data_IF_539004356992
#
_entry.id   IF_539004356992
#
_cell.length_a   1.000
_cell.length_b   1.000
_cell.length_c   1.000
_cell.angle_alpha   90.00
_cell.angle_beta   90.00
_cell.angle_gamma   90.00
#
_symmetry.space_group_name_H-M   'P 1'
#
loop_
_entity.id
_entity.type
_entity.pdbx_description
1 polymer ?
#
# COMPACT_ATOMS: atom_id res chain seq x y z
N UNK A 1 64.07 -7.09 11.96
CA UNK A 1 63.13 -7.17 12.58
C UNK A 1 61.72 -6.62 11.98
N UNK A 2 61.13 -7.70 11.17
CA UNK A 2 60.00 -7.47 10.24
C UNK A 2 59.00 -7.38 10.98
N UNK A 3 58.00 -6.84 11.33
CA UNK A 3 56.59 -6.53 12.00
C UNK A 3 55.86 -6.80 10.98
N UNK A 4 55.15 -7.71 10.94
CA UNK A 4 54.03 -7.96 10.24
C UNK A 4 52.86 -8.57 11.30
N UNK A 5 52.25 -7.22 10.65
CA UNK A 5 50.61 -7.90 11.80
C UNK A 5 49.62 -7.65 10.39
N UNK A 6 48.51 -8.32 10.36
CA UNK A 6 47.81 -8.60 9.56
C UNK A 6 46.59 -7.24 9.68
N UNK A 7 46.04 -7.04 8.60
CA UNK A 7 44.60 -6.68 8.12
C UNK A 7 43.92 -7.53 8.07
N UNK A 8 42.84 -8.01 9.18
CA UNK A 8 41.52 -8.86 8.99
C UNK A 8 40.93 -8.35 8.48
N UNK A 9 40.24 -8.49 7.13
CA UNK A 9 39.14 -7.79 6.29
C UNK A 9 38.34 -8.85 6.82
N UNK A 10 36.98 -7.94 7.16
CA UNK A 10 35.70 -8.69 7.52
C UNK A 10 35.06 -8.61 6.50
N UNK A 11 35.02 -9.89 5.51
CA UNK A 11 33.85 -10.61 4.31
C UNK A 11 33.04 -10.03 4.57
N UNK A 12 31.98 -8.99 4.58
CA UNK A 12 30.40 -9.35 4.49
C UNK A 12 30.00 -9.84 3.60
N UNK A 13 29.50 -10.80 3.81
CA UNK A 13 29.10 -11.87 2.72
C UNK A 13 27.29 -11.26 2.62
N UNK A 14 27.52 -10.46 1.25
CA UNK A 14 26.08 -10.00 0.75
C UNK A 14 25.70 -11.09 0.12
N UNK A 15 24.38 -11.21 0.89
CA UNK A 15 23.82 -12.59 0.12
C UNK A 15 23.08 -12.06 -0.78
N UNK A 16 22.60 -12.28 -1.66
CA UNK A 16 21.41 -11.78 -2.55
C UNK A 16 19.91 -12.31 -2.31
N UNK A 17 19.03 -11.53 -1.54
CA UNK A 17 17.71 -11.67 -0.83
C UNK A 17 16.83 -12.14 -2.22
N UNK A 18 16.98 -13.62 -2.19
CA UNK A 18 15.83 -14.68 -2.78
C UNK A 18 14.67 -13.58 -2.73
N UNK A 19 14.40 -12.66 -3.23
CA UNK A 19 12.96 -12.03 -3.66
C UNK A 19 11.90 -13.06 -3.97
N UNK A 20 11.12 -13.92 -2.96
CA UNK A 20 9.56 -14.69 -3.11
C UNK A 20 8.61 -13.68 -3.76
N UNK A 21 7.89 -14.10 -4.59
CA UNK A 21 6.78 -13.23 -5.34
C UNK A 21 6.04 -11.80 -4.61
N UNK A 22 5.81 -11.25 -5.07
CA UNK A 22 4.53 -9.87 -4.47
C UNK A 22 3.49 -10.73 -4.25
N UNK A 23 3.10 -9.80 -2.54
CA UNK A 23 1.89 -10.29 -2.24
C UNK A 23 1.04 -9.06 -1.84
N UNK A 24 0.02 -9.57 -2.05
CA UNK A 24 -1.80 -8.63 -1.65
C UNK A 24 -1.89 -8.89 -0.08
N UNK A 25 -1.82 -7.35 0.27
CA UNK A 25 -1.88 -8.06 1.83
C UNK A 25 -3.03 -7.34 2.58
N UNK A 26 -3.90 -7.55 3.50
CA UNK A 26 -5.27 -6.75 3.98
C UNK A 26 -4.75 -5.40 4.33
N UNK A 27 -6.06 -5.10 3.83
CA UNK A 27 -5.95 -3.44 4.47
C UNK A 27 -7.08 -3.60 5.39
N UNK A 28 -7.33 -3.05 6.35
CA UNK A 28 -8.44 -2.55 7.12
C UNK A 28 -8.47 -1.13 7.45
N UNK A 29 -9.54 -0.54 7.88
CA UNK A 29 -10.28 0.39 8.45
C UNK A 29 -10.13 0.46 9.89
N UNK A 30 -9.60 0.97 10.80
CA UNK A 30 -9.80 0.51 12.09
C UNK A 30 -10.94 1.71 12.75
N UNK A 31 -11.28 2.39 12.43
CA UNK A 31 -12.64 2.93 12.57
C UNK A 31 -13.81 2.60 11.48
N UNK A 32 -13.53 1.55 10.40
CA UNK A 32 -14.67 1.40 10.21
C UNK A 32 -15.31 0.06 10.40
N UNK A 33 -16.17 -0.53 9.85
CA UNK A 33 -16.73 -2.09 9.64
C UNK A 33 -16.34 -3.01 8.49
N UNK A 34 -16.14 -4.33 9.19
CA UNK A 34 -16.17 -5.40 7.92
C UNK A 34 -17.21 -5.20 6.81
N UNK A 35 -17.34 -5.21 5.81
CA UNK A 35 -18.50 -5.57 4.96
C UNK A 35 -18.45 -7.26 4.07
N UNK A 36 -19.29 -7.81 4.19
CA UNK A 36 -19.74 -9.02 3.76
C UNK A 36 -19.39 -9.18 1.76
N UNK A 37 -19.61 -10.16 1.69
CA UNK A 37 -20.18 -10.29 -0.01
C UNK A 37 -20.87 -9.33 -0.58
N UNK A 38 -20.73 -8.70 -1.49
CA UNK A 38 -22.04 -7.73 -2.07
C UNK A 38 -21.78 -7.64 -3.63
N UNK A 39 -22.65 -7.37 -4.29
CA UNK A 39 -23.01 -7.50 -5.84
C UNK A 39 -21.79 -5.87 -6.29
N UNK A 40 -22.05 -4.67 -5.31
CA UNK A 40 -21.28 -3.42 -5.39
C UNK A 40 -19.46 -3.87 -5.42
N UNK A 41 -18.71 -4.13 -6.10
CA UNK A 41 -16.99 -4.18 -6.25
C UNK A 41 -16.48 -3.16 -5.37
N UNK A 42 -17.35 -2.04 -4.69
CA UNK A 42 -16.65 -1.09 -4.02
C UNK A 42 -16.97 -1.42 -2.33
N UNK A 43 -18.05 -2.37 -2.42
CA UNK A 43 -18.38 -2.60 -1.00
C UNK A 43 -18.11 -4.29 -0.98
N UNK A 44 -18.08 -4.92 -1.61
CA UNK A 44 -17.57 -6.72 -1.40
C UNK A 44 -16.83 -7.01 -0.89
N UNK A 45 -16.87 -7.84 0.16
CA UNK A 45 -15.48 -8.40 1.54
C UNK A 45 -14.70 -7.11 1.52
N UNK A 46 -15.10 -5.68 2.06
CA UNK A 46 -13.98 -4.46 2.12
C UNK A 46 -14.24 -4.54 3.59
N UNK A 47 -12.73 -3.37 3.90
CA UNK A 47 -13.58 -2.65 5.23
C UNK A 47 -14.09 -1.55 4.91
N UNK A 48 -15.51 -1.04 5.33
CA UNK A 48 -16.04 0.63 4.87
C UNK A 48 -16.51 1.41 5.98
N UNK A 49 -16.28 2.18 5.84
CA UNK A 49 -16.30 3.47 6.58
C UNK A 49 -17.24 5.05 5.69
N UNK A 50 -18.41 5.33 6.50
CA UNK A 50 -19.40 6.14 5.71
C UNK A 50 -18.81 7.21 6.66
N UNK A 51 -18.44 8.18 5.52
CA UNK A 51 -17.66 9.51 6.35
C UNK A 51 -18.72 10.54 6.08
N UNK A 52 -19.02 11.94 6.90
CA UNK A 52 -20.03 12.97 6.05
C UNK A 52 -19.25 14.17 6.24
N UNK A 53 -19.21 14.67 4.73
CA UNK A 53 -18.39 16.19 4.56
C UNK A 53 -17.46 16.41 3.68
N UNK A 54 -17.06 16.86 2.86
CA UNK A 54 -16.36 17.63 2.11
C UNK A 54 -14.69 17.01 2.39
N UNK A 55 -14.11 17.33 3.49
CA UNK A 55 -12.78 17.00 4.56
C UNK A 55 -13.13 16.12 5.24
N UNK A 56 -11.97 14.81 5.34
CA UNK A 56 -12.10 14.04 6.45
C UNK A 56 -10.48 13.54 6.61
N UNK A 57 -9.98 13.17 7.55
CA UNK A 57 -9.27 12.44 7.97
C UNK A 57 -9.83 10.84 8.96
N UNK A 58 -8.71 10.22 8.59
CA UNK A 58 -8.93 8.96 8.76
C UNK A 58 -7.66 7.99 8.71
N UNK A 59 -7.76 6.75 9.80
CA UNK A 59 -6.65 5.81 9.34
C UNK A 59 -6.39 4.48 8.47
N UNK A 60 -6.03 4.33 7.69
CA UNK A 60 -5.52 2.92 7.18
C UNK A 60 -4.47 2.38 7.54
N UNK A 61 -5.11 1.05 7.79
CA UNK A 61 -4.09 -0.09 8.37
C UNK A 61 -3.73 -1.35 6.81
N UNK A 62 -2.74 -1.25 6.80
CA UNK A 62 -2.24 -2.20 6.43
C UNK A 62 -1.57 -3.32 7.18
N UNK A 63 -1.67 -4.54 6.96
CA UNK A 63 -1.88 -6.00 8.06
C UNK A 63 -0.79 -6.77 6.84
N UNK A 64 0.34 -7.05 7.50
CA UNK A 64 0.78 -8.71 7.53
C UNK A 64 0.37 -9.72 8.24
N UNK A 65 -0.21 -10.70 7.35
CA UNK A 65 -0.68 -11.71 8.17
C UNK A 65 -0.30 -13.25 8.03
N UNK A 66 0.86 -13.00 7.38
CA UNK A 66 1.90 -13.79 6.98
C UNK A 66 2.45 -14.45 8.71
N UNK A 67 2.95 -15.99 8.72
CA UNK A 67 3.45 -16.11 10.23
C UNK A 67 5.32 -16.33 9.95
N UNK A 68 5.78 -16.35 9.03
CA UNK A 68 6.67 -16.46 8.36
C UNK A 68 7.32 -15.55 7.07
N UNK A 69 6.72 -15.00 6.29
CA UNK A 69 7.17 -14.01 5.66
C UNK A 69 6.54 -12.46 5.95
N UNK A 70 7.57 -11.50 5.70
CA UNK A 70 7.87 -9.74 5.44
C UNK A 70 7.23 -9.19 4.70
N UNK A 71 6.85 -8.07 4.02
CA UNK A 71 6.30 -7.62 3.35
C UNK A 71 7.72 -6.16 3.13
N UNK A 72 8.12 -6.10 2.50
CA UNK A 72 9.09 -4.88 1.86
C UNK A 72 8.76 -4.74 0.67
N UNK A 73 9.38 -3.22 0.13
CA UNK A 73 8.93 -2.05 -0.69
C UNK A 73 7.68 -2.55 -0.75
N UNK A 74 6.63 -2.18 0.29
CA UNK A 74 5.39 -2.06 0.70
C UNK A 74 4.43 -0.59 -0.14
N UNK A 75 4.00 -1.29 -0.89
CA UNK A 75 2.88 0.12 -1.57
C UNK A 75 1.38 -0.06 -0.98
N UNK A 76 1.49 1.16 -0.85
CA UNK A 76 -0.33 1.57 -0.51
C UNK A 76 -0.98 1.77 -2.17
N UNK A 77 -1.84 0.70 -2.65
CA UNK A 77 -2.80 1.74 -4.13
C UNK A 77 -3.96 1.97 -3.54
N UNK A 78 -4.25 3.21 -4.34
CA UNK A 78 -5.63 4.27 -3.81
C UNK A 78 -6.16 4.55 -5.05
N UNK A 79 -7.63 3.92 -5.24
CA UNK A 79 -8.42 3.79 -6.39
C UNK A 79 -9.35 4.93 -5.73
N UNK A 80 -9.94 5.96 -7.02
CA UNK A 80 -10.69 6.52 -6.79
C UNK A 80 -12.04 6.43 -8.07
N UNK A 81 -13.08 6.57 -7.88
CA UNK A 81 -14.32 6.69 -8.73
C UNK A 81 -14.33 7.56 -9.39
N UNK A 82 -15.06 7.72 -10.55
CA UNK A 82 -14.98 8.54 -11.20
C UNK A 82 -15.34 10.31 -10.64
N UNK A 83 -16.39 10.25 -9.34
CA UNK A 83 -17.19 10.84 -8.47
C UNK A 83 -15.69 11.62 -7.60
N UNK A 84 -15.03 10.77 -7.08
CA UNK A 84 -13.74 10.64 -6.44
C UNK A 84 -12.59 11.74 -7.26
N UNK A 85 -12.34 10.70 -8.19
CA UNK A 85 -11.27 11.56 -9.45
C UNK A 85 -11.64 13.27 -9.48
N UNK A 86 -12.46 13.18 -9.60
CA UNK A 86 -13.42 14.30 -11.13
C UNK A 86 -13.23 15.78 -9.46
N UNK A 87 -13.79 15.29 -8.64
CA UNK A 87 -14.03 16.10 -7.17
C UNK A 87 -13.08 16.54 -5.99
N UNK A 88 -11.79 15.68 -6.19
CA UNK A 88 -10.25 15.64 -5.57
C UNK A 88 -9.99 17.27 -5.38
N UNK A 89 -9.57 17.52 -4.39
CA UNK A 89 -9.04 18.75 -4.10
C UNK A 89 -7.49 18.47 -3.72
N UNK A 90 -7.40 17.59 -2.21
CA UNK A 90 -6.20 17.14 -1.65
C UNK A 90 -6.39 15.72 -1.24
N UNK A 91 -5.19 15.37 -1.50
CA UNK A 91 -5.24 13.92 -0.82
C UNK A 91 -3.53 13.83 -0.33
N UNK A 92 -3.52 13.52 1.08
CA UNK A 92 -2.11 13.46 1.87
C UNK A 92 -2.27 11.88 2.94
N UNK A 93 -1.18 11.59 2.39
CA UNK A 93 -1.78 9.83 2.78
C UNK A 93 0.35 10.17 4.11
N UNK A 94 0.05 10.10 5.33
CA UNK A 94 1.37 10.11 5.96
C UNK A 94 1.65 11.40 5.82
N UNK A 95 1.90 12.72 5.88
CA UNK A 95 2.24 13.62 5.28
C UNK A 95 2.50 13.71 3.39
N UNK A 96 2.54 12.65 2.85
CA UNK A 96 3.04 12.46 1.20
C UNK A 96 1.72 13.29 0.43
N UNK A 97 1.91 13.81 -0.27
CA UNK A 97 0.76 14.68 -1.01
C UNK A 97 0.73 13.06 -1.99
N UNK A 98 -0.50 12.85 -2.69
CA UNK A 98 -1.05 12.41 -3.81
C UNK A 98 -1.23 13.15 -4.54
N UNK A 99 -0.99 13.97 -5.38
CA UNK A 99 -1.68 14.84 -6.65
C UNK A 99 -2.36 14.27 -7.93
N UNK A 100 -3.76 14.67 -8.13
CA UNK A 100 -4.51 14.22 -8.56
C UNK A 100 -4.13 13.64 -10.41
N UNK A 101 -2.85 13.80 -10.67
CA UNK A 101 -2.11 13.43 -11.94
C UNK A 101 -1.09 12.53 -11.84
N UNK A 102 -1.05 12.21 -10.46
CA UNK A 102 -0.36 10.79 -10.45
C UNK A 102 -1.42 10.20 -10.52
N UNK A 103 -2.82 9.80 -10.45
CA UNK A 103 -3.58 8.73 -11.09
C UNK A 103 -3.69 8.66 -12.36
N UNK A 104 -3.50 7.19 -12.38
CA UNK A 104 -3.97 6.75 -14.00
C UNK A 104 -5.65 5.89 -14.33
N UNK A 105 -6.04 5.62 -14.89
CA UNK A 105 -7.23 4.55 -15.46
C UNK A 105 -6.90 3.58 -15.75
N UNK A 106 -6.99 2.69 -15.18
CA UNK A 106 -7.39 1.12 -15.50
C UNK A 106 -6.49 0.18 -14.22
N UNK A 107 -6.06 -0.79 -14.39
CA UNK A 107 -5.98 -1.96 -13.27
C UNK A 107 -4.42 -1.86 -12.36
N UNK A 108 -4.10 -1.85 -11.20
CA UNK A 108 -2.78 -2.12 -10.79
C UNK A 108 -1.76 -3.23 -11.99
N UNK A 109 -0.66 -3.07 -11.84
CA UNK A 109 0.32 -4.15 -12.08
C UNK A 109 1.52 -3.95 -11.11
N UNK A 110 1.52 -4.38 -10.13
CA UNK A 110 2.43 -4.56 -9.11
C UNK A 110 3.79 -5.41 -10.06
N UNK A 111 4.82 -4.46 -9.64
CA UNK A 111 6.05 -4.23 -10.46
C UNK A 111 6.09 -4.48 -11.84
N UNK A 112 5.01 -4.44 -12.72
CA UNK A 112 5.06 -4.29 -14.10
C UNK A 112 4.95 -5.73 -14.40
N UNK A 113 5.03 -6.90 -13.34
CA UNK A 113 4.67 -8.82 -13.44
C UNK A 113 3.78 -9.40 -12.96
N UNK A 114 3.00 -8.62 -12.44
CA UNK A 114 1.77 -9.49 -11.84
C UNK A 114 0.51 -8.75 -12.58
N UNK A 115 -0.84 -9.23 -12.99
CA UNK A 115 -2.14 -9.06 -12.93
C UNK A 115 -2.66 -8.44 -11.83
N UNK A 116 -3.38 -7.67 -11.27
CA UNK A 116 -4.39 -7.85 -9.94
C UNK A 116 -5.21 -8.23 -10.17
N UNK A 117 -6.11 -9.35 -8.93
CA UNK A 117 -6.99 -9.95 -8.96
C UNK A 117 -8.36 -9.83 -10.01
N UNK A 118 -9.15 -10.06 -10.71
CA UNK A 118 -10.43 -9.69 -11.57
C UNK A 118 -11.19 -9.90 -10.15
N UNK A 119 -12.68 -8.79 -10.61
CA UNK A 119 -13.33 -8.77 -9.18
C UNK A 119 -13.24 -7.42 -8.64
N UNK A 120 -12.55 -6.96 -8.01
CA UNK A 120 -12.35 -6.12 -7.42
C UNK A 120 -12.51 -4.67 -8.53
N UNK A 121 -12.16 -3.02 -7.77
CA UNK A 121 -12.86 -2.04 -8.24
C UNK A 121 -12.44 -1.84 -9.45
N UNK A 122 -11.69 -2.55 -10.15
CA UNK A 122 -10.67 -2.13 -11.11
C UNK A 122 -11.46 -2.46 -12.56
N UNK A 123 -11.29 -1.86 -13.97
CA UNK A 123 -10.34 -0.50 -13.63
C UNK A 123 -11.32 0.64 -13.24
N UNK A 124 -10.16 1.38 -12.66
CA UNK A 124 -10.65 3.03 -12.06
C UNK A 124 -9.98 3.51 -12.23
N UNK A 125 -9.61 5.02 -11.88
CA UNK A 125 -8.68 6.20 -11.24
C UNK A 125 -7.97 5.29 -10.27
N UNK A 126 -6.32 5.27 -10.11
CA UNK A 126 -5.25 4.45 -9.30
C UNK A 126 -4.40 5.09 -9.27
N UNK A 127 -3.81 5.30 -8.10
CA UNK A 127 -2.15 5.30 -7.76
C UNK A 127 -1.77 4.18 -7.06
N UNK A 128 -0.35 4.06 -7.66
CA UNK A 128 -0.07 2.60 -6.83
C UNK A 128 1.88 2.82 -6.65
N UNK A 129 2.15 4.38 -6.37
CA UNK A 129 3.55 4.67 -6.88
C UNK A 129 3.79 5.62 -5.44
N UNK A 130 2.90 6.36 -5.10
CA UNK A 130 3.28 7.54 -4.75
C UNK A 130 3.49 7.11 -2.99
N UNK A 131 3.28 6.51 -2.63
CA UNK A 131 3.03 5.95 -1.04
C UNK A 131 3.87 4.50 -0.88
N UNK A 132 5.13 4.70 -0.58
CA UNK A 132 5.80 3.24 0.15
C UNK A 132 5.88 3.39 1.27
N UNK A 133 5.42 2.29 1.82
CA UNK A 133 5.30 2.20 3.60
C UNK A 133 6.59 1.27 4.12
N UNK A 134 7.75 0.26 3.16
CA UNK A 134 8.94 0.21 3.47
C UNK A 134 8.17 -1.17 4.26
N UNK A 135 9.13 -1.54 4.98
CA UNK A 135 8.92 -2.90 5.59
C UNK A 135 8.03 -3.41 6.82
N UNK A 136 7.21 -3.81 6.77
CA UNK A 136 6.05 -4.57 7.44
C UNK A 136 6.58 -6.00 7.75
N UNK A 137 6.94 -5.91 9.33
CA UNK A 137 6.92 -7.26 10.07
C UNK A 137 6.45 -8.49 9.82
N UNK A 138 6.46 -9.56 10.17
CA UNK A 138 5.46 -11.30 10.09
C UNK A 138 4.73 -10.43 11.38
N UNK A 139 3.53 -10.75 10.92
CA UNK A 139 2.31 -10.92 12.48
C UNK A 139 1.76 -9.05 12.65
N UNK A 140 2.32 -8.34 11.70
CA UNK A 140 2.57 -6.87 12.40
C UNK A 140 1.58 -6.04 11.04
N UNK A 141 1.65 -4.84 11.40
CA UNK A 141 0.83 -3.80 10.34
C UNK A 141 1.76 -2.34 10.59
N UNK A 142 1.20 -1.80 9.49
CA UNK A 142 1.08 -0.48 9.47
C UNK A 142 0.27 0.42 9.56
N UNK A 143 0.21 1.63 10.41
CA UNK A 143 -0.98 2.85 10.03
C UNK A 143 -0.46 3.77 9.28
N UNK A 144 -1.62 4.04 8.68
CA UNK A 144 -1.48 5.58 7.65
C UNK A 144 -2.44 6.19 7.71
N UNK A 145 -2.57 7.76 8.17
CA UNK A 145 -3.31 8.57 8.23
C UNK A 145 -3.77 9.14 7.06
N UNK A 146 -4.61 9.22 6.51
CA UNK A 146 -4.95 9.85 5.57
C UNK A 146 -5.96 10.72 5.41
N UNK A 147 -5.51 12.11 4.97
CA UNK A 147 -6.05 13.07 5.20
C UNK A 147 -6.75 13.65 3.16
N UNK A 148 -8.12 13.58 3.61
CA UNK A 148 -8.81 13.78 1.93
C UNK A 148 -9.23 15.22 1.76
N UNK A 149 -9.85 15.82 0.84
CA UNK A 149 -10.42 17.01 0.31
C UNK A 149 -10.99 16.83 -0.88
N UNK A 150 -12.39 16.69 -0.63
CA UNK A 150 -13.39 17.17 -1.99
C UNK A 150 -14.15 18.30 -2.21
N UNK A 151 -14.35 18.76 -3.62
CA UNK A 151 -15.10 19.49 -3.50
C UNK A 151 -16.52 19.53 -3.47
N UNK A 152 -16.85 18.59 -3.49
CA UNK A 152 -18.27 17.80 -3.30
C UNK A 152 -18.19 16.21 -2.71
N UNK A 153 -18.84 15.82 -1.66
CA UNK A 153 -18.60 14.37 -1.16
C UNK A 153 -19.95 13.78 -2.03
N UNK A 154 -20.71 13.89 -2.47
CA UNK A 154 -21.66 13.22 -2.95
C UNK A 154 -21.29 12.21 -4.11
N UNK A 155 -21.93 11.18 -4.06
CA UNK A 155 -20.94 9.83 -4.85
C UNK A 155 -19.40 9.17 -4.92
N UNK A 156 -18.97 10.39 -4.17
CA UNK A 156 -17.59 9.54 -3.76
C UNK A 156 -16.83 8.98 -3.17
N UNK A 157 -16.22 8.00 -3.67
CA UNK A 157 -15.93 6.14 -3.35
C UNK A 157 -14.10 6.39 -3.54
N UNK A 158 -13.67 6.20 -2.68
CA UNK A 158 -12.10 5.59 -2.43
C UNK A 158 -12.16 4.25 -1.87
N UNK A 159 -10.98 3.68 -2.62
CA UNK A 159 -10.73 2.10 -2.19
C UNK A 159 -9.10 1.93 -2.25
N UNK A 160 -8.95 1.01 -0.83
CA UNK A 160 -7.21 1.23 -0.35
C UNK A 160 -6.80 -0.18 -0.72
N UNK A 161 -5.99 -0.72 -1.60
CA UNK A 161 -5.28 -1.88 -1.36
C UNK A 161 -3.64 -1.84 -1.01
N UNK A 162 -3.15 -2.90 -1.02
CA UNK A 162 -1.86 -2.62 -0.83
C UNK A 162 -0.86 -3.88 -1.26
N UNK A 163 -0.50 -3.94 -1.54
CA UNK A 163 0.94 -4.82 -2.19
C UNK A 163 2.41 -4.76 -1.74
N UNK A 164 3.32 -5.92 -1.58
CA UNK A 164 4.41 -5.61 -1.64
C UNK A 164 5.65 -6.95 -1.57
N UNK A 165 6.79 -6.61 -1.95
CA UNK A 165 7.80 -8.12 -2.17
C UNK A 165 8.15 -8.88 -0.70
N UNK A 166 8.24 -10.01 -0.86
CA UNK A 166 8.23 -11.26 0.43
C UNK A 166 9.66 -11.48 0.10
N UNK A 167 9.76 -11.91 2.10
CA UNK A 167 10.95 -12.17 2.15
C UNK A 167 10.77 -13.08 3.43
N UNK A 168 11.99 -14.03 3.96
CA UNK A 168 12.03 -14.34 5.27
C UNK A 168 13.05 -13.84 5.77
N UNK A 169 13.64 -12.80 5.33
CA UNK A 169 14.87 -12.23 6.22
C UNK A 169 14.97 -10.80 5.67
N UNK A 170 15.36 -9.42 7.03
CA UNK A 170 15.56 -8.29 7.20
C UNK A 170 16.30 -8.10 5.83
N UNK A 171 15.49 -7.07 4.68
CA UNK A 171 16.32 -6.44 3.47
C UNK A 171 17.22 -5.34 4.05
N UNK A 172 18.42 -5.62 3.53
CA UNK A 172 19.58 -4.74 3.89
C UNK A 172 19.44 -3.93 2.54
N UNK A 173 19.49 -2.00 3.62
CA UNK A 173 19.69 -1.74 2.88
C UNK A 173 20.63 -1.54 1.12
N UNK A 174 20.14 -1.77 0.34
CA UNK A 174 22.00 -1.05 -0.45
C UNK A 174 22.35 0.18 -0.64
N UNK A 175 22.76 0.32 -0.18
CA UNK A 175 23.64 1.83 -0.52
C UNK A 175 23.56 1.98 -1.81
#
# INVERSE_FOLDING_TARGET
>A
MFLLSFLTACAVFVYPVNATPCAVLEVSLPEGTHHGYDMDPWLCECWFLNLTGASQTFTVRINNTSNSLRSYDTRLVIALNDAAYNKLVSLIVNGTGVPKTAFKWGTPKPYKLWTWPSGDVYPTWFNDTKINVGLIPTKSYKDLVVSVTFSDPEGVRIHFDAYGKTTSKTPTSDG
#
